data_IF_167031425232
#
_entry.id   IF_167031425232
#
_cell.length_a   1.000
_cell.length_b   1.000
_cell.length_c   1.000
_cell.angle_alpha   90.00
_cell.angle_beta   90.00
_cell.angle_gamma   90.00
#
_symmetry.space_group_name_H-M   'P 1'
#
loop_
_entity.id
_entity.type
_entity.pdbx_description
1 polymer ?
#
# COMPACT_ATOMS: atom_id res chain seq x y z
N UNK A 1 -1.08 -21.77 -15.72
CA UNK A 1 -1.02 -20.70 -15.05
C UNK A 1 -0.52 -19.21 -16.33
N UNK A 2 -1.73 -18.79 -16.24
CA UNK A 2 -1.38 -17.41 -17.58
C UNK A 2 -0.78 -16.57 -17.21
N UNK A 3 0.20 -16.13 -17.97
CA UNK A 3 1.60 -15.31 -17.58
C UNK A 3 0.81 -14.13 -16.87
N UNK A 4 -0.33 -13.67 -17.16
CA UNK A 4 -1.16 -12.30 -16.12
C UNK A 4 -1.30 -12.75 -14.62
N UNK A 5 -1.62 -14.29 -14.31
CA UNK A 5 -1.34 -14.83 -13.04
C UNK A 5 -0.28 -14.44 -12.55
N UNK A 6 0.94 -15.20 -13.11
CA UNK A 6 2.18 -15.08 -12.36
C UNK A 6 2.71 -13.43 -12.13
N UNK A 7 2.06 -12.08 -13.19
CA UNK A 7 2.25 -10.75 -12.66
C UNK A 7 2.06 -10.52 -11.59
N UNK A 8 0.61 -10.72 -11.54
CA UNK A 8 -0.03 -10.33 -10.50
C UNK A 8 0.10 -11.12 -8.94
N UNK A 9 0.51 -12.13 -8.78
CA UNK A 9 1.35 -13.10 -8.04
C UNK A 9 2.52 -12.34 -7.72
N UNK A 10 3.44 -12.18 -8.52
CA UNK A 10 4.29 -11.32 -8.20
C UNK A 10 4.13 -9.65 -7.40
N UNK A 11 3.43 -9.24 -8.17
CA UNK A 11 2.43 -7.91 -7.62
C UNK A 11 2.45 -7.89 -6.10
N UNK A 12 1.48 -9.33 -5.89
CA UNK A 12 1.15 -9.49 -4.32
C UNK A 12 2.44 -9.76 -3.41
N UNK A 13 3.00 -10.47 -3.79
CA UNK A 13 4.42 -11.00 -3.18
C UNK A 13 5.06 -9.73 -2.61
N UNK A 14 5.37 -8.53 -4.05
CA UNK A 14 5.95 -7.44 -3.49
C UNK A 14 5.36 -6.48 -2.29
N UNK A 15 4.11 -6.20 -2.42
CA UNK A 15 3.33 -6.10 -2.21
C UNK A 15 2.98 -6.21 -0.26
N UNK A 16 3.38 -7.80 -0.18
CA UNK A 16 3.83 -8.44 1.26
C UNK A 16 5.12 -7.79 1.64
N UNK A 17 6.19 -8.22 1.06
CA UNK A 17 7.40 -7.43 1.46
C UNK A 17 7.15 -6.02 1.40
N UNK A 18 7.00 -5.32 1.12
CA UNK A 18 6.62 -4.13 1.18
C UNK A 18 5.91 -3.51 3.11
N UNK A 19 4.52 -4.40 3.21
CA UNK A 19 4.26 -4.29 4.53
C UNK A 19 5.18 -4.68 5.54
N UNK A 20 5.99 -5.80 5.26
CA UNK A 20 6.65 -6.36 5.90
C UNK A 20 7.69 -5.12 6.75
N UNK A 21 8.44 -4.39 5.48
CA UNK A 21 9.10 -3.49 5.62
C UNK A 21 8.55 -2.09 6.54
N UNK A 22 7.60 -1.69 6.51
CA UNK A 22 6.47 -0.53 6.58
C UNK A 22 6.39 -0.46 8.00
N UNK A 23 6.78 -1.55 8.57
CA UNK A 23 6.63 -2.03 10.24
C UNK A 23 8.10 -1.58 10.85
N UNK A 24 9.27 -1.65 10.45
CA UNK A 24 10.76 -0.72 10.59
C UNK A 24 10.74 0.22 10.61
N UNK A 25 11.01 1.23 11.14
CA UNK A 25 11.19 2.86 11.12
C UNK A 25 12.45 2.34 10.24
N UNK A 26 13.28 1.94 10.31
CA UNK A 26 14.74 2.50 9.25
C UNK A 26 14.61 1.96 7.69
N UNK A 27 13.39 0.95 7.53
CA UNK A 27 12.59 0.94 6.07
C UNK A 27 11.66 1.18 5.49
N UNK A 28 10.90 1.77 6.62
CA UNK A 28 9.34 2.60 6.38
C UNK A 28 9.75 3.95 5.32
N UNK A 29 11.09 4.27 5.39
CA UNK A 29 11.17 5.77 4.46
C UNK A 29 10.84 5.21 2.43
N UNK A 30 11.40 4.14 2.54
CA UNK A 30 12.04 3.47 1.21
C UNK A 30 10.58 3.21 0.98
N UNK A 31 10.21 2.27 2.00
CA UNK A 31 8.69 0.97 1.76
C UNK A 31 7.91 2.18 0.99
N UNK A 32 7.41 2.77 1.82
CA UNK A 32 6.06 4.33 1.79
C UNK A 32 6.86 5.16 0.55
N UNK A 33 7.71 5.47 0.73
CA UNK A 33 8.02 5.75 -0.83
C UNK A 33 8.14 5.09 -2.37
N UNK A 34 8.33 3.55 -2.50
CA UNK A 34 8.07 2.60 -2.95
C UNK A 34 6.36 2.29 -3.02
N UNK A 35 5.33 2.43 -2.49
CA UNK A 35 4.31 2.15 -2.08
C UNK A 35 3.63 3.27 -2.69
N UNK A 36 4.22 4.66 -2.69
CA UNK A 36 3.37 5.91 -3.06
C UNK A 36 3.86 5.84 -4.48
N UNK A 37 4.97 5.27 -5.07
CA UNK A 37 5.11 5.70 -6.48
C UNK A 37 4.16 4.98 -6.83
N UNK A 38 4.04 3.04 -6.38
CA UNK A 38 3.18 2.46 -7.13
C UNK A 38 1.88 2.99 -6.85
N UNK A 39 1.32 3.42 -5.95
CA UNK A 39 0.13 4.36 -5.90
C UNK A 39 -0.37 5.19 -7.11
N UNK A 40 1.05 5.86 -7.47
CA UNK A 40 0.77 6.85 -8.54
C UNK A 40 0.17 6.26 -9.71
N UNK A 41 0.09 4.94 -10.08
CA UNK A 41 -0.77 4.30 -11.25
C UNK A 41 -1.95 3.82 -10.70
N UNK A 42 -2.96 4.40 -11.77
CA UNK A 42 -4.47 4.08 -11.42
C UNK A 42 -4.21 2.18 -11.56
N UNK A 43 -3.35 1.96 -11.88
CA UNK A 43 -3.82 0.29 -12.26
C UNK A 43 -3.54 -0.38 -10.93
N UNK A 44 -2.98 0.31 -9.90
CA UNK A 44 -2.83 0.11 -8.61
C UNK A 44 -4.20 -0.61 -7.79
N UNK A 45 -4.77 -0.07 -7.79
CA UNK A 45 -5.87 0.13 -7.60
C UNK A 45 -7.36 -0.61 -8.26
N UNK A 46 -6.55 -2.13 -8.41
CA UNK A 46 -7.82 -3.51 -8.93
C UNK A 46 -7.71 -4.22 -7.53
N UNK A 47 -8.93 -5.04 -8.02
CA UNK A 47 -9.28 -6.09 -6.81
C UNK A 47 -8.31 -7.48 -6.77
N UNK A 48 -7.44 -7.39 -7.05
CA UNK A 48 -6.62 -8.52 -7.42
C UNK A 48 -5.37 -8.12 -6.33
N UNK A 49 -5.16 -6.70 -6.13
CA UNK A 49 -4.21 -6.32 -5.45
C UNK A 49 -5.30 -5.31 -4.40
N UNK A 50 -6.37 -5.55 -4.13
CA UNK A 50 -6.53 -4.68 -2.96
C UNK A 50 -6.55 -5.41 -1.67
N UNK A 51 -6.72 -6.39 -1.69
CA UNK A 51 -6.17 -7.22 -0.67
C UNK A 51 -4.71 -6.90 0.62
N UNK A 52 -3.82 -6.99 -0.35
CA UNK A 52 -2.40 -6.69 -0.08
C UNK A 52 -2.34 -5.07 0.13
N UNK A 53 -2.89 -3.97 -0.71
CA UNK A 53 -2.49 -2.63 -0.82
C UNK A 53 -3.50 -2.15 0.76
N UNK A 54 -4.59 -2.84 1.48
CA UNK A 54 -5.32 -2.47 2.47
C UNK A 54 -4.42 -2.80 3.79
N UNK A 55 -3.68 -4.05 3.11
CA UNK A 55 -2.49 -4.65 4.24
C UNK A 55 -1.71 -3.41 4.50
N UNK A 56 -1.15 -2.68 3.36
CA UNK A 56 0.18 -1.89 3.74
C UNK A 56 -0.40 -0.66 4.51
N UNK A 57 -1.40 -0.30 4.29
CA UNK A 57 -2.03 0.89 4.32
C UNK A 57 -2.99 1.00 5.99
N UNK A 58 -3.10 -0.53 6.65
CA UNK A 58 -3.44 -0.33 7.69
C UNK A 58 -2.10 -0.37 8.80
N UNK A 59 -0.87 -1.18 8.18
CA UNK A 59 0.60 -1.27 8.73
C UNK A 59 1.01 0.74 8.60
N UNK A 60 0.67 1.28 7.74
CA UNK A 60 0.52 3.00 7.49
C UNK A 60 0.37 3.64 8.71
N UNK A 61 -1.16 3.45 8.67
CA UNK A 61 -1.93 4.01 9.69
C UNK A 61 -1.85 4.03 11.42
N UNK A 62 -1.06 2.69 11.58
CA UNK A 62 -0.75 2.22 12.97
C UNK A 62 0.57 2.79 13.33
N UNK A 63 1.71 3.25 12.09
CA UNK A 63 2.97 3.12 12.40
C UNK A 63 3.50 4.31 12.27
N UNK A 64 2.63 5.41 11.14
CA UNK A 64 3.06 6.94 11.00
C UNK A 64 3.34 7.95 11.51
N UNK A 65 2.52 7.78 12.84
CA UNK A 65 2.29 8.67 14.42
C UNK A 65 3.36 8.26 15.10
N UNK A 66 4.10 7.12 14.79
CA UNK A 66 5.36 6.54 15.74
C UNK A 66 6.26 7.32 15.80
N UNK A 67 7.47 7.08 16.99
CA UNK A 67 8.76 7.89 17.17
C UNK A 67 9.54 7.50 15.84
N UNK A 68 10.48 8.10 15.17
CA UNK A 68 10.90 7.09 14.30
C UNK A 68 10.54 6.68 12.58
N UNK A 69 9.23 7.41 12.43
CA UNK A 69 8.20 6.78 11.44
C UNK A 69 8.09 8.44 10.46
N UNK A 70 8.61 8.60 9.60
CA UNK A 70 8.21 9.63 8.73
C UNK A 70 6.42 9.85 8.14
N UNK A 71 5.65 10.53 9.60
CA UNK A 71 4.53 11.12 9.51
C UNK A 71 3.91 11.43 8.19
N UNK A 72 4.58 12.43 7.84
CA UNK A 72 4.26 13.25 6.39
C UNK A 72 4.14 12.12 5.28
N UNK A 73 5.01 10.89 5.09
CA UNK A 73 4.98 10.36 4.31
C UNK A 73 3.72 9.58 4.30
N UNK A 74 3.37 9.03 5.08
CA UNK A 74 2.60 8.35 5.51
C UNK A 74 1.17 9.23 5.43
N UNK A 75 1.02 10.28 6.08
CA UNK A 75 -0.60 10.45 5.57
C UNK A 75 -0.46 10.95 3.91
N UNK A 76 0.61 11.63 3.45
CA UNK A 76 0.60 11.82 1.59
C UNK A 76 0.19 10.32 1.10
N UNK A 77 0.53 8.90 1.54
CA UNK A 77 0.37 7.84 1.29
C UNK A 77 -1.13 7.62 1.45
N UNK A 78 -1.70 7.55 2.70
CA UNK A 78 -3.24 7.29 2.72
C UNK A 78 -4.16 8.48 2.41
N UNK A 79 -3.62 9.88 2.05
CA UNK A 79 -4.42 10.65 0.95
C UNK A 79 -4.29 10.20 -0.58
N UNK A 80 -3.35 9.62 -1.23
CA UNK A 80 -3.54 8.84 -2.73
C UNK A 80 -4.13 8.05 -2.54
N UNK A 81 -4.28 7.21 -1.35
CA UNK A 81 -5.52 6.09 -1.52
C UNK A 81 -6.67 6.17 -1.46
N UNK A 82 -6.90 7.04 -0.41
CA UNK A 82 -8.24 8.09 -0.03
C UNK A 82 -8.45 8.68 -1.36
N UNK A 83 -8.09 9.26 -2.28
CA UNK A 83 -8.47 10.06 -3.38
C UNK A 83 -9.07 8.98 -4.42
N UNK A 84 -8.24 7.74 -4.34
CA UNK A 84 -8.72 6.55 -5.20
C UNK A 84 -9.96 5.69 -4.79
N UNK A 85 -10.81 6.28 -3.99
CA UNK A 85 -11.12 5.13 -2.51
C UNK A 85 -12.20 4.42 -3.81
N UNK A 86 -12.81 5.14 -4.56
CA UNK A 86 -13.77 5.05 -5.37
C UNK A 86 -13.78 3.14 -6.34
N UNK A 87 -12.49 2.87 -6.14
CA UNK A 87 -11.89 2.08 -7.10
C UNK A 87 -11.86 0.95 -6.52
N UNK A 88 -12.03 0.78 -4.97
CA UNK A 88 -11.78 -0.43 -3.96
C UNK A 88 -12.95 -0.93 -4.16
N UNK A 89 -13.37 -1.97 -3.14
CA UNK A 89 -14.67 -2.52 -2.93
C UNK A 89 -15.42 -1.53 -1.63
N UNK A 90 -16.60 -1.37 -1.73
CA UNK A 90 -17.14 -0.76 -0.79
C UNK A 90 -16.94 -1.01 1.13
N UNK A 91 -16.29 -2.27 1.25
CA UNK A 91 -16.02 -2.85 1.99
C UNK A 91 -14.86 -2.16 2.75
N UNK A 92 -13.74 -1.83 1.43
CA UNK A 92 -12.16 -1.51 1.85
C UNK A 92 -12.51 0.08 1.48
N UNK A 93 -13.10 0.98 0.99
CA UNK A 93 -14.08 1.84 1.12
C UNK A 93 -13.63 2.71 2.14
N UNK A 94 -14.73 2.27 3.31
CA UNK A 94 -15.03 2.59 4.29
C UNK A 94 -14.25 2.42 5.61
N UNK A 95 -12.82 2.13 5.42
CA UNK A 95 -11.98 1.37 6.53
C UNK A 95 -10.67 2.62 6.22
#
# INVERSE_FOLDING_TARGET
MNSMDRHIQQTNDRLQCIKQHLQNPANFHNAATELLDWCGDPRAFQRPFEQSLMGCLTVVSRVAAQQGFDLDLGYRLLAVCAANRDKFTPKSAGR
#
